data_IF_758439951087
#
_entry.id   IF_758439951087
#
_cell.length_a   1.000
_cell.length_b   1.000
_cell.length_c   1.000
_cell.angle_alpha   90.00
_cell.angle_beta   90.00
_cell.angle_gamma   90.00
#
_symmetry.space_group_name_H-M   'P 1'
#
loop_
_entity.id
_entity.type
_entity.pdbx_description
1 polymer ?
#
# COMPACT_ATOMS: atom_id res chain seq x y z
N UNK A 1 -6.80 33.67 -0.47
CA UNK A 1 -6.89 34.47 0.62
C UNK A 1 -7.78 33.36 1.80
N UNK A 2 -8.93 33.21 1.48
CA UNK A 2 -10.01 32.42 2.11
C UNK A 2 -9.28 31.04 2.62
N UNK A 3 -8.98 30.30 1.70
CA UNK A 3 -8.29 28.99 1.87
C UNK A 3 -7.83 28.98 2.54
N UNK A 4 -6.27 29.75 2.11
CA UNK A 4 -5.18 29.66 3.76
C UNK A 4 -5.57 30.12 4.53
N UNK A 5 -6.72 31.29 5.18
CA UNK A 5 -7.26 30.97 6.52
C UNK A 5 -7.51 30.17 7.14
N UNK A 6 -8.56 29.03 6.31
CA UNK A 6 -8.84 28.10 6.54
C UNK A 6 -8.42 27.17 7.23
N UNK A 7 -6.98 26.88 6.44
CA UNK A 7 -5.83 25.97 6.39
C UNK A 7 -5.26 26.20 7.46
N UNK A 8 -4.74 27.17 7.91
CA UNK A 8 -4.11 28.05 8.78
C UNK A 8 -4.64 27.63 10.15
N UNK A 9 -6.51 27.92 10.26
CA UNK A 9 -7.38 27.85 11.27
C UNK A 9 -7.44 26.43 11.63
N UNK A 10 -7.77 25.29 10.46
CA UNK A 10 -7.48 24.12 10.84
C UNK A 10 -6.39 23.34 11.41
N UNK A 11 -5.56 23.80 11.58
CA UNK A 11 -4.02 22.98 11.58
C UNK A 11 -3.63 23.46 13.03
N UNK A 12 -4.17 24.96 13.27
CA UNK A 12 -4.08 25.47 14.83
C UNK A 12 -5.19 24.85 15.73
N UNK A 13 -6.16 24.52 15.27
CA UNK A 13 -7.54 23.79 15.68
C UNK A 13 -6.99 22.40 16.00
N UNK A 14 -6.84 21.61 15.17
CA UNK A 14 -5.96 20.32 15.37
C UNK A 14 -4.95 20.19 16.58
N UNK A 15 -4.06 21.25 15.95
CA UNK A 15 -2.81 20.72 17.22
C UNK A 15 -3.00 21.33 18.78
N UNK A 16 -4.04 21.96 19.16
CA UNK A 16 -4.78 22.25 20.33
C UNK A 16 -5.05 21.22 20.77
N UNK A 17 -6.15 20.66 19.77
CA UNK A 17 -6.76 18.79 19.92
C UNK A 17 -5.71 17.76 20.22
N UNK A 18 -4.87 17.59 19.74
CA UNK A 18 -4.52 16.39 19.31
C UNK A 18 -3.56 16.38 19.76
N UNK A 19 -2.33 17.60 20.08
CA UNK A 19 -1.34 17.71 20.70
C UNK A 19 0.26 17.60 20.14
N UNK A 20 -0.22 17.09 18.62
CA UNK A 20 1.22 17.20 17.75
C UNK A 20 0.69 17.16 15.97
N UNK A 21 1.29 17.63 15.59
CA UNK A 21 1.56 17.94 13.85
C UNK A 21 1.41 16.63 13.15
N UNK A 22 2.50 16.06 13.81
CA UNK A 22 3.23 14.91 13.49
C UNK A 22 3.81 13.79 14.81
N UNK A 23 3.22 12.69 15.27
CA UNK A 23 3.78 11.68 15.95
C UNK A 23 4.95 11.12 16.00
N UNK A 24 5.94 11.04 16.32
CA UNK A 24 6.96 10.24 15.98
C UNK A 24 7.23 9.07 17.17
N UNK A 25 5.46 8.41 17.82
CA UNK A 25 5.54 7.71 18.67
C UNK A 25 4.92 6.53 18.07
N UNK A 26 5.93 5.30 17.77
CA UNK A 26 5.30 4.07 17.74
C UNK A 26 4.13 3.92 17.86
N UNK A 27 2.88 3.43 16.26
CA UNK A 27 1.84 3.26 16.78
C UNK A 27 1.79 1.71 17.15
N UNK A 28 1.40 1.25 18.23
CA UNK A 28 1.59 0.15 18.81
C UNK A 28 0.41 -0.91 19.11
N UNK A 29 -0.96 0.09 18.45
CA UNK A 29 -2.22 -0.42 18.23
C UNK A 29 -2.31 -1.26 16.86
N UNK A 30 -2.28 -2.86 17.09
CA UNK A 30 -2.15 -3.47 15.93
C UNK A 30 -3.46 -3.38 14.94
N UNK A 31 -4.53 -2.65 15.76
CA UNK A 31 -5.22 -2.11 14.37
C UNK A 31 -4.89 -1.18 13.42
N UNK A 32 -4.77 0.05 14.22
CA UNK A 32 -3.55 0.83 13.38
C UNK A 32 -2.34 0.63 12.74
N UNK A 33 -1.80 -0.48 13.40
CA UNK A 33 -0.62 -1.06 12.68
C UNK A 33 0.02 -2.28 12.56
N UNK A 34 -0.66 -2.36 12.02
CA UNK A 34 -1.11 -4.63 11.40
C UNK A 34 0.27 -4.59 11.60
N UNK A 35 1.47 -4.32 11.15
CA UNK A 35 3.14 -4.72 10.80
C UNK A 35 3.61 -4.77 12.46
N UNK A 36 2.93 -4.28 13.65
CA UNK A 36 3.52 -4.60 14.98
C UNK A 36 4.07 -5.56 15.24
N UNK A 37 4.81 -5.35 15.83
CA UNK A 37 5.72 -6.83 16.31
C UNK A 37 6.50 -7.64 15.03
N UNK A 38 6.41 -6.88 13.64
CA UNK A 38 7.21 -7.75 12.92
C UNK A 38 8.48 -7.48 12.49
N UNK A 39 9.46 -8.53 12.45
CA UNK A 39 10.79 -7.89 11.84
C UNK A 39 10.42 -7.51 10.30
N UNK A 40 11.58 -6.58 9.92
CA UNK A 40 11.77 -5.81 8.37
C UNK A 40 11.46 -6.74 7.32
N UNK A 41 11.47 -8.22 7.95
CA UNK A 41 11.55 -9.34 6.34
C UNK A 41 10.19 -9.65 6.92
N UNK A 42 9.66 -9.79 7.39
CA UNK A 42 8.05 -10.25 7.27
C UNK A 42 7.02 -9.57 7.17
N UNK A 43 7.19 -8.06 7.50
CA UNK A 43 6.29 -6.60 6.73
C UNK A 43 6.69 -6.90 5.81
N UNK A 44 7.47 -6.93 4.88
CA UNK A 44 8.32 -6.95 3.31
C UNK A 44 7.86 -8.34 2.62
N UNK A 45 7.36 -9.50 2.94
CA UNK A 45 7.19 -10.42 2.88
C UNK A 45 5.57 -10.40 2.89
N UNK A 46 4.54 -9.83 3.84
CA UNK A 46 3.35 -9.80 4.35
C UNK A 46 3.08 -8.76 3.10
N UNK A 47 3.52 -7.59 3.06
CA UNK A 47 3.32 -6.83 1.45
C UNK A 47 3.20 -7.19 0.54
N UNK A 48 3.76 -7.85 -0.01
CA UNK A 48 4.48 -8.46 -0.75
C UNK A 48 3.32 -9.36 -1.37
N UNK A 49 2.90 -9.95 -0.51
CA UNK A 49 1.47 -10.94 -0.61
C UNK A 49 0.27 -10.30 -0.08
N UNK A 50 0.07 -8.87 0.11
CA UNK A 50 -1.38 -8.25 0.13
C UNK A 50 -1.22 -7.69 -1.37
N UNK A 51 0.10 -7.42 -2.20
CA UNK A 51 0.38 -6.91 -3.49
C UNK A 51 -0.24 -7.87 -4.52
N UNK A 52 0.12 -9.14 -4.36
CA UNK A 52 -0.61 -10.66 -5.06
C UNK A 52 -1.57 -10.41 -5.04
N UNK A 53 -2.66 -10.77 -3.57
CA UNK A 53 -3.99 -10.52 -3.71
C UNK A 53 -4.44 -9.48 -4.51
N UNK A 54 -4.14 -8.37 -4.52
CA UNK A 54 -4.31 -7.48 -5.27
C UNK A 54 -4.25 -7.50 -6.92
N UNK A 55 -3.73 -8.15 -7.05
CA UNK A 55 -3.45 -8.58 -8.63
C UNK A 55 -4.34 -9.64 -8.62
N UNK A 56 -4.79 -10.37 -8.14
CA UNK A 56 -5.59 -12.08 -8.02
C UNK A 56 -7.14 -11.56 -8.03
N UNK A 57 -7.20 -9.83 -7.09
CA UNK A 57 -8.53 -9.68 -7.70
C UNK A 57 -9.19 -9.24 -9.32
N UNK A 58 -8.37 -8.59 -9.76
CA UNK A 58 -8.02 -8.19 -11.33
C UNK A 58 -8.56 -9.93 -12.23
N UNK A 59 -8.43 -10.46 -11.84
CA UNK A 59 -8.62 -12.51 -12.31
C UNK A 59 -9.65 -12.93 -11.82
N UNK A 60 -9.67 -13.33 -10.57
CA UNK A 60 -10.58 -13.84 -9.78
C UNK A 60 -11.11 -12.99 -8.61
N UNK A 61 -12.24 -12.01 -8.39
CA UNK A 61 -12.84 -11.21 -7.34
C UNK A 61 -13.39 -11.82 -6.11
N UNK A 62 -13.37 -12.76 -5.89
CA UNK A 62 -13.41 -13.75 -4.79
C UNK A 62 -12.35 -14.22 -3.50
N UNK A 63 -12.55 -14.30 -2.20
CA UNK A 63 -13.63 -13.39 -1.52
C UNK A 63 -12.77 -11.89 -1.97
N UNK A 64 -13.81 -10.62 -2.11
CA UNK A 64 -13.84 -9.48 -1.55
C UNK A 64 -13.82 -9.25 -0.14
N UNK A 65 -12.82 -8.60 0.12
CA UNK A 65 -12.45 -7.83 1.68
C UNK A 65 -12.36 -6.59 1.37
N UNK A 66 -13.15 -5.59 2.19
CA UNK A 66 -12.91 -4.04 2.49
C UNK A 66 -11.82 -3.73 2.93
N UNK A 67 -11.36 -4.79 4.21
CA UNK A 67 -9.83 -4.51 4.67
C UNK A 67 -9.88 -5.62 4.96
N UNK A 68 -8.27 -5.55 5.04
CA UNK A 68 -7.20 -6.83 5.55
C UNK A 68 -7.27 -6.94 7.37
N UNK A 69 -7.90 -6.79 7.89
CA UNK A 69 -7.72 -6.34 9.28
C UNK A 69 -7.80 -7.48 10.51
N UNK A 70 -7.50 -7.12 11.88
CA UNK A 70 -5.78 -7.50 11.79
C UNK A 70 -6.06 -9.07 11.58
N UNK A 71 -4.83 -9.72 11.07
CA UNK A 71 -4.14 -11.19 10.91
C UNK A 71 -5.18 -11.93 9.81
N UNK A 72 -6.43 -11.40 9.06
CA UNK A 72 -6.79 -11.78 7.93
C UNK A 72 -5.80 -12.29 6.76
N UNK A 73 -4.42 -11.35 6.36
CA UNK A 73 -3.50 -11.68 6.35
C UNK A 73 -2.30 -12.38 7.32
N UNK A 74 -2.08 -13.47 7.32
CA UNK A 74 -1.16 -14.41 8.44
C UNK A 74 0.13 -13.35 7.97
N UNK A 75 1.03 -13.72 9.27
CA UNK A 75 2.44 -12.97 8.78
C UNK A 75 2.94 -14.04 8.15
N UNK A 76 3.75 -13.43 6.28
CA UNK A 76 4.16 -14.25 5.59
C UNK A 76 5.89 -13.88 6.12
N UNK A 77 6.72 -14.93 5.06
CA UNK A 77 7.86 -15.29 5.00
C UNK A 77 8.28 -15.62 3.50
N UNK A 78 9.79 -15.35 3.97
CA UNK A 78 10.53 -14.93 2.09
C UNK A 78 10.48 -16.73 1.70
N UNK A 79 10.32 -17.52 2.70
CA UNK A 79 10.05 -18.93 2.30
C UNK A 79 9.30 -19.30 1.54
N UNK A 80 8.06 -18.61 1.97
CA UNK A 80 6.95 -18.59 1.37
C UNK A 80 7.09 -18.66 -0.78
N UNK A 81 6.57 -19.14 -1.25
CA UNK A 81 6.80 -18.75 -2.57
C UNK A 81 5.71 -17.11 -3.25
N UNK A 82 4.52 -17.40 -2.16
CA UNK A 82 3.53 -16.40 -2.74
C UNK A 82 4.21 -14.93 -2.81
N UNK A 83 5.07 -14.30 -1.66
CA UNK A 83 5.68 -13.24 -1.49
C UNK A 83 6.10 -13.25 -2.85
N UNK A 84 7.14 -14.03 -3.47
CA UNK A 84 8.55 -14.10 -4.46
C UNK A 84 7.74 -14.20 -5.66
N UNK A 85 6.64 -14.36 -5.76
CA UNK A 85 5.50 -14.86 -7.16
C UNK A 85 5.43 -13.40 -7.25
N UNK A 86 4.84 -12.77 -6.36
CA UNK A 86 4.11 -11.16 -6.53
C UNK A 86 5.47 -10.28 -6.88
N UNK A 87 6.41 -10.27 -6.42
CA UNK A 87 7.99 -9.89 -6.53
C UNK A 87 8.12 -10.18 -8.10
N UNK A 88 8.15 -11.26 -8.55
CA UNK A 88 8.47 -11.77 -9.61
C UNK A 88 7.52 -11.07 -10.63
N UNK A 89 5.84 -10.61 -10.55
CA UNK A 89 4.80 -10.15 -11.28
C UNK A 89 5.00 -8.99 -11.46
N UNK A 90 5.86 -8.28 -10.17
CA UNK A 90 5.90 -6.78 -10.26
C UNK A 90 6.99 -6.37 -10.96
N UNK A 91 7.61 -6.80 -10.60
CA UNK A 91 9.12 -6.65 -11.70
C UNK A 91 8.65 -7.00 -13.21
N UNK A 92 7.80 -7.98 -13.69
CA UNK A 92 7.64 -8.38 -15.10
C UNK A 92 6.35 -6.89 -15.22
N UNK A 93 5.73 -6.41 -14.42
CA UNK A 93 4.55 -5.04 -14.62
C UNK A 93 5.57 -3.94 -15.05
N UNK A 94 6.95 -4.22 -14.03
CA UNK A 94 7.74 -2.72 -14.54
C UNK A 94 8.42 -3.06 -16.06
N UNK A 95 8.85 -3.69 -16.32
CA UNK A 95 9.28 -4.13 -17.72
C UNK A 95 8.20 -3.88 -19.16
N UNK A 96 7.20 -4.07 -18.84
CA UNK A 96 5.76 -4.14 -18.96
C UNK A 96 5.94 -2.34 -19.56
N UNK A 97 5.72 -1.19 -18.43
CA UNK A 97 5.65 -0.54 -18.37
C UNK A 97 7.15 0.48 -19.38
N UNK A 98 8.10 0.14 -19.02
CA UNK A 98 9.08 0.13 -19.82
C UNK A 98 9.71 0.28 -20.78
N UNK A 99 9.15 -0.80 -21.80
CA UNK A 99 9.15 -1.46 -23.02
C UNK A 99 7.89 -0.40 -23.77
N UNK A 100 6.53 -0.47 -22.97
CA UNK A 100 5.69 0.21 -23.40
C UNK A 100 5.46 2.10 -23.47
N UNK A 101 6.23 2.76 -22.31
CA UNK A 101 6.00 4.08 -22.05
C UNK A 101 6.52 4.93 -23.24
N UNK A 102 7.94 4.81 -23.80
CA UNK A 102 8.47 5.36 -25.13
C UNK A 102 7.48 5.25 -26.07
N UNK A 103 6.24 3.97 -26.85
CA UNK A 103 5.66 3.75 -27.67
C UNK A 103 4.49 4.30 -27.12
N UNK A 104 3.97 4.94 -25.66
CA UNK A 104 2.70 5.11 -25.31
C UNK A 104 1.71 4.14 -25.27
N UNK A 105 1.94 3.19 -25.53
CA UNK A 105 0.58 1.99 -25.48
C UNK A 105 0.07 1.89 -24.36
N UNK A 106 -1.71 1.59 -24.34
CA UNK A 106 -2.69 0.84 -24.01
C UNK A 106 -1.72 0.31 -22.33
N UNK A 107 -1.02 -0.53 -23.26
CA UNK A 107 -0.61 -1.50 -21.82
C UNK A 107 0.26 -0.66 -20.67
N UNK A 108 0.90 0.23 -21.40
CA UNK A 108 1.82 0.60 -20.46
C UNK A 108 1.26 1.90 -19.35
N UNK A 109 0.44 2.03 -20.40
CA UNK A 109 -1.15 3.44 -19.40
C UNK A 109 -1.44 2.38 -17.99
N UNK A 110 -1.81 1.62 -18.54
CA UNK A 110 -2.99 0.31 -17.48
C UNK A 110 -1.71 0.09 -16.18
N UNK A 111 -0.78 -0.41 -16.99
CA UNK A 111 0.15 -0.49 -15.75
C UNK A 111 0.42 0.82 -14.89
N UNK A 112 0.64 1.81 -15.43
CA UNK A 112 1.41 3.31 -14.61
C UNK A 112 0.12 3.50 -14.03
N UNK A 113 -1.43 3.39 -14.24
CA UNK A 113 -2.37 3.36 -13.97
C UNK A 113 -2.81 2.75 -12.48
N UNK A 114 -2.38 1.61 -12.59
CA UNK A 114 -2.63 0.43 -11.98
C UNK A 114 -1.80 1.00 -10.65
N UNK A 115 -0.05 0.88 -10.93
CA UNK A 115 0.77 1.07 -9.79
C UNK A 115 0.44 2.74 -8.99
N UNK A 116 0.55 3.54 -9.88
CA UNK A 116 -0.03 4.93 -9.47
C UNK A 116 -0.29 4.91 -8.08
N UNK A 117 -2.47 4.51 -8.49
CA UNK A 117 -2.92 4.50 -7.45
C UNK A 117 -2.62 3.38 -6.08
N UNK A 118 -1.79 2.48 -6.28
CA UNK A 118 -1.32 1.71 -4.99
C UNK A 118 -0.79 3.11 -3.79
N UNK A 119 -0.19 4.36 -4.41
CA UNK A 119 0.39 5.14 -3.57
C UNK A 119 -0.54 5.78 -2.56
N UNK A 120 -1.68 5.68 -2.72
CA UNK A 120 -2.92 6.10 -1.84
C UNK A 120 -3.63 5.01 -0.64
N UNK A 121 -3.02 4.08 -1.03
CA UNK A 121 -3.04 2.68 0.15
C UNK A 121 -2.31 2.61 1.16
#
# INVERSE_FOLDING_TARGET
MPILFATVLYLIIRVSVIGHLASNAEVTDIMNNPFYGMTKGEKMATVFYTLLLYLKLFIYPHPLTHDYYPYHIPIMHWNDWRPILSLLLYLALAVVFIKGWKKKTVWAYAVAFYLITLSIV
#
